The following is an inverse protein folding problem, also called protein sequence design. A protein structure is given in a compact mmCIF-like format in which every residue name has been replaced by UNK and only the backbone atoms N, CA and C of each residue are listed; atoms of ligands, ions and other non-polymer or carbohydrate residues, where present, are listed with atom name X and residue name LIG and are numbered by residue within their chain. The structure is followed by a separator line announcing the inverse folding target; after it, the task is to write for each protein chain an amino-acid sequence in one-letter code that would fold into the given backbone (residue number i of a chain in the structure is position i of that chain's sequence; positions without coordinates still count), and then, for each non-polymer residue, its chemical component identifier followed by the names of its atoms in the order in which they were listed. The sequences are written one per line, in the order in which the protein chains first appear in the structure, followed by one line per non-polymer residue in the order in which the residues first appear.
data_IF_021044146508
#
_entry.id   IF_021044146508
#
_cell.length_a   1.000
_cell.length_b   1.000
_cell.length_c   1.000
_cell.angle_alpha   90.00
_cell.angle_beta   90.00
_cell.angle_gamma   90.00
#
_symmetry.space_group_name_H-M   'P 1'
#
loop_
_entity.id
_entity.type
_entity.pdbx_description
1 polymer ?
#
# COMPACT_ATOMS: atom_id res chain seq x y z
N UNK A 1 23.51 -3.36 1.35
CA UNK A 1 23.44 -1.86 0.36
C UNK A 1 22.10 -1.22 0.04
N UNK A 2 21.91 -0.25 0.02
CA UNK A 2 20.72 0.34 -0.96
C UNK A 2 20.25 0.16 -1.84
N UNK A 3 19.25 -0.79 -1.64
CA UNK A 3 18.22 -0.87 -3.44
C UNK A 3 18.22 0.81 -4.40
N UNK A 4 17.33 1.34 -3.05
CA UNK A 4 16.66 2.56 -3.90
C UNK A 4 15.72 2.66 -2.43
N UNK A 5 15.12 4.20 -3.07
CA UNK A 5 13.96 4.97 -1.67
C UNK A 5 12.93 5.54 -2.64
N UNK A 6 12.07 5.44 -2.09
CA UNK A 6 10.45 5.61 -2.59
C UNK A 6 9.90 6.71 -1.56
N UNK A 7 9.29 7.86 -2.10
CA UNK A 7 7.96 8.40 -1.53
C UNK A 7 6.74 8.72 -2.40
N UNK A 8 5.82 8.87 -1.83
CA UNK A 8 4.43 9.20 -2.16
C UNK A 8 3.62 10.03 -1.35
N UNK A 9 2.93 10.89 -1.51
CA UNK A 9 1.58 11.61 -0.82
C UNK A 9 0.75 11.52 -1.64
N UNK A 10 -0.34 11.80 -0.67
CA UNK A 10 -2.14 11.08 -1.12
C UNK A 10 -2.95 11.67 -0.10
N UNK A 11 -3.27 12.78 -0.69
CA UNK A 11 -4.69 13.37 -0.75
C UNK A 11 -5.64 12.31 -0.21
N UNK A 12 -6.14 12.40 0.79
CA UNK A 12 -7.35 10.41 1.32
C UNK A 12 -8.74 11.08 0.42
N UNK A 13 -9.32 12.59 0.44
CA UNK A 13 -10.46 12.59 -0.28
C UNK A 13 -10.82 12.62 -1.65
N UNK A 14 -9.25 11.88 -2.04
CA UNK A 14 -9.36 11.58 -3.84
C UNK A 14 -9.78 9.90 -3.69
N UNK A 15 -9.48 9.22 -2.37
CA UNK A 15 -9.96 7.52 -2.07
C UNK A 15 -11.12 8.10 -1.34
N UNK A 16 -11.73 8.69 -0.71
CA UNK A 16 -13.14 8.95 -0.50
C UNK A 16 -14.10 9.58 -1.38
N UNK A 17 -13.47 9.92 -2.41
CA UNK A 17 -14.37 10.54 -3.59
C UNK A 17 -14.89 8.90 -4.15
N UNK A 18 -13.89 8.09 -4.21
CA UNK A 18 -14.26 6.76 -4.61
C UNK A 18 -15.26 5.95 -3.78
N UNK A 19 -14.97 5.54 -2.85
CA UNK A 19 -15.65 4.97 -1.28
C UNK A 19 -17.35 5.58 -2.05
N UNK A 20 -17.76 6.77 -1.83
CA UNK A 20 -18.71 7.74 -1.76
C UNK A 20 -19.22 7.24 -3.17
N UNK A 21 -18.69 6.41 -4.00
CA UNK A 21 -19.52 6.53 -5.12
C UNK A 21 -20.61 5.09 -4.97
N UNK A 22 -20.21 4.50 -4.19
CA UNK A 22 -20.61 3.15 -3.69
C UNK A 22 -20.19 1.90 -3.58
N UNK A 23 -20.39 0.50 -3.19
CA UNK A 23 -19.81 -0.16 -2.77
C UNK A 23 -19.02 -0.75 -4.10
N UNK A 24 -19.59 -0.90 -5.45
CA UNK A 24 -19.29 -1.59 -6.26
C UNK A 24 -18.00 -0.90 -6.48
N UNK A 25 -18.61 0.71 -7.01
CA UNK A 25 -16.77 1.18 -7.06
C UNK A 25 -15.69 0.68 -6.22
N UNK A 26 -15.91 1.21 -5.18
CA UNK A 26 -15.21 0.55 -3.82
C UNK A 26 -14.41 -0.68 -4.05
N UNK A 27 -15.41 -1.77 -4.24
CA UNK A 27 -14.90 -3.28 -4.50
C UNK A 27 -13.75 -3.31 -5.80
N UNK A 28 -14.53 -3.12 -6.61
CA UNK A 28 -13.95 -2.74 -7.90
C UNK A 28 -12.25 -2.21 -7.78
N UNK A 29 -12.33 -0.91 -7.21
CA UNK A 29 -10.79 -0.17 -6.61
C UNK A 29 -10.13 -1.16 -5.63
N UNK A 30 -10.63 -1.74 -4.36
CA UNK A 30 -9.68 -2.83 -3.93
C UNK A 30 -9.54 -3.72 -4.61
N UNK A 31 -10.35 -4.56 -5.17
CA UNK A 31 -9.51 -5.66 -6.70
C UNK A 31 -8.41 -5.18 -7.25
N UNK A 32 -8.43 -3.85 -7.66
CA UNK A 32 -7.02 -3.27 -8.28
C UNK A 32 -5.93 -3.46 -7.45
N UNK A 33 -6.28 -2.48 -6.69
CA UNK A 33 -4.81 -2.74 -5.79
C UNK A 33 -4.38 -3.27 -4.69
N UNK A 34 -5.43 -3.86 -4.28
CA UNK A 34 -5.02 -5.22 -3.24
C UNK A 34 -4.32 -6.55 -2.92
N UNK A 35 -3.58 -6.69 -2.78
CA UNK A 35 -3.35 -8.44 -2.62
C UNK A 35 -4.41 -9.44 -2.06
N UNK A 36 -3.94 -10.69 -2.75
CA UNK A 36 -5.41 -11.75 -2.29
C UNK A 36 -5.45 -11.38 -0.33
N UNK A 37 -4.58 -11.11 0.05
CA UNK A 37 -4.58 -11.32 1.92
C UNK A 37 -5.06 -10.11 1.74
N UNK A 38 -4.77 -9.14 1.34
CA UNK A 38 -5.51 -7.34 1.92
C UNK A 38 -7.02 -7.54 1.30
N UNK A 39 -7.31 -8.54 0.02
CA UNK A 39 -8.53 -7.99 -0.44
C UNK A 39 -9.54 -9.23 0.61
N UNK A 40 -8.76 -10.10 1.00
CA UNK A 40 -9.85 -11.28 1.77
C UNK A 40 -9.80 -10.51 3.22
N UNK A 41 -8.72 -9.27 3.97
CA UNK A 41 -9.22 -8.72 4.63
C UNK A 41 -10.29 -7.65 4.87
N UNK A 42 -10.16 -6.79 3.79
CA UNK A 42 -10.92 -6.04 3.44
C UNK A 42 -12.52 -6.38 3.52
N UNK A 43 -12.22 -7.47 2.38
CA UNK A 43 -13.96 -7.97 2.80
C UNK A 43 -15.29 -8.73 3.78
N UNK A 44 -13.95 -9.55 4.79
CA UNK A 44 -14.66 -9.61 5.50
C UNK A 44 -14.64 -9.01 6.75
N UNK A 45 -13.81 -7.50 7.31
CA UNK A 45 -13.75 -6.89 8.38
C UNK A 45 -13.85 -5.16 8.21
N UNK A 46 -13.75 -4.71 6.86
CA UNK A 46 -13.22 -3.24 6.34
C UNK A 46 -14.24 -2.77 5.78
N UNK A 47 -14.91 -3.69 4.90
CA UNK A 47 -15.84 -3.44 4.52
C UNK A 47 -17.15 -2.99 4.75
N UNK A 48 -17.82 -3.99 6.14
CA UNK A 48 -18.45 -3.57 6.68
C UNK A 48 -18.60 -2.69 7.68
N UNK A 49 -16.90 -1.69 7.97
CA UNK A 49 -17.09 -0.44 8.43
C UNK A 49 -17.42 1.11 7.81
N UNK A 50 -17.64 2.11 8.67
CA UNK A 50 -17.58 3.37 8.47
C UNK A 50 -16.96 3.60 6.56
N UNK A 51 -17.53 4.24 5.43
CA UNK A 51 -16.61 4.97 4.71
C UNK A 51 -15.32 5.49 4.91
N UNK A 52 -14.97 6.22 5.83
CA UNK A 52 -13.69 6.48 6.67
C UNK A 52 -12.86 6.05 6.48
N UNK A 53 -13.31 4.71 7.53
CA UNK A 53 -12.16 3.61 7.63
C UNK A 53 -11.88 2.65 6.31
N UNK A 54 -12.86 2.58 5.50
CA UNK A 54 -12.53 1.99 4.29
C UNK A 54 -11.79 2.94 3.05
N UNK A 55 -11.95 4.04 3.34
CA UNK A 55 -11.15 4.92 2.32
C UNK A 55 -9.78 5.03 3.00
N UNK A 56 -9.59 4.73 4.31
CA UNK A 56 -7.91 5.43 5.13
C UNK A 56 -7.12 3.67 4.78
N UNK A 57 -8.11 3.15 4.70
CA UNK A 57 -7.45 1.61 4.91
C UNK A 57 -6.79 1.28 3.19
N UNK A 58 -7.61 2.11 1.87
CA UNK A 58 -7.39 1.84 0.69
C UNK A 58 -6.05 2.82 0.66
N UNK A 59 -6.44 4.17 0.81
CA UNK A 59 -5.42 4.90 0.92
C UNK A 59 -4.01 4.62 1.56
N UNK A 60 -3.98 3.98 2.79
CA UNK A 60 -2.96 3.40 2.88
C UNK A 60 -2.05 2.52 2.15
N UNK A 61 -2.57 1.80 1.45
CA UNK A 61 -2.39 0.68 0.66
C UNK A 61 -1.88 1.21 -0.77
N UNK A 62 -2.57 2.66 -1.32
CA UNK A 62 -2.00 2.74 -2.51
C UNK A 62 -0.99 3.77 -2.20
N UNK A 63 -0.90 4.58 -0.76
CA UNK A 63 0.48 5.54 -1.06
C UNK A 63 1.80 4.60 -0.65
N UNK A 64 1.55 3.67 0.24
CA UNK A 64 2.69 2.68 0.58
C UNK A 64 2.84 2.06 -0.89
N UNK A 65 2.21 1.14 -1.63
CA UNK A 65 2.69 0.71 -2.74
C UNK A 65 3.04 1.25 -3.93
N UNK A 66 2.42 2.43 -4.17
CA UNK A 66 3.55 3.47 -5.16
C UNK A 66 4.81 3.96 -4.43
N UNK A 67 4.97 4.17 -2.94
CA UNK A 67 6.17 4.35 -2.80
C UNK A 67 7.24 3.16 -2.30
N UNK A 68 7.02 1.90 -2.53
CA UNK A 68 7.73 0.52 -2.60
C UNK A 68 8.19 0.35 -4.12
N UNK A 69 6.85 0.55 -4.91
CA UNK A 69 7.59 0.96 -6.59
C UNK A 69 8.38 1.58 -7.03
N UNK A 70 8.18 2.89 -6.90
CA UNK A 70 9.55 3.93 -6.72
C UNK A 70 10.81 3.36 -6.02
N UNK A 71 10.93 2.68 -5.26
CA UNK A 71 11.87 2.49 -4.56
C UNK A 71 12.84 1.07 -5.13
N UNK A 72 11.57 0.28 -5.88
CA UNK A 72 12.22 -1.06 -6.59
C UNK A 72 12.59 -0.52 -8.23
N UNK A 73 11.96 0.42 -8.59
CA UNK A 73 12.40 0.73 -10.32
C UNK A 73 13.47 1.33 -10.66
N UNK A 74 14.52 1.23 -11.65
CA UNK A 74 13.58 0.31 -12.71
C UNK A 74 13.85 -1.51 -12.33
N UNK A 75 14.90 -1.37 -11.26
CA UNK A 75 15.55 -3.04 -10.81
C UNK A 75 14.17 -3.94 -10.90
N UNK A 76 13.35 -3.45 -10.29
CA UNK A 76 12.00 -4.41 -10.66
C UNK A 76 10.85 -3.51 -11.14
N UNK A 77 10.19 -4.06 -11.46
CA UNK A 77 8.29 -3.30 -11.87
C UNK A 77 7.51 -4.30 -11.18
N UNK A 78 7.06 -3.35 -10.14
CA UNK A 78 6.11 -4.56 -9.07
C UNK A 78 4.90 -4.09 -9.62
N UNK A 79 4.16 -5.01 -9.31
CA UNK A 79 2.72 -4.84 -9.53
C UNK A 79 1.71 -4.97 -8.25
N UNK A 80 0.47 -4.33 -8.46
CA UNK A 80 -0.29 -4.19 -7.19
C UNK A 80 -0.01 -5.42 -6.17
N UNK A 81 -0.50 -6.67 -6.01
CA UNK A 81 -0.60 -8.27 -5.85
C UNK A 81 1.11 -8.70 -5.82
N UNK A 82 1.82 -7.95 -6.14
CA UNK A 82 3.26 -8.48 -5.44
C UNK A 82 4.08 -7.57 -4.29
N UNK A 83 3.04 -6.83 -2.95
CA UNK A 83 2.96 -6.00 -2.08
C UNK A 83 2.36 -6.24 -1.54
N UNK A 84 2.13 -6.84 -0.57
CA UNK A 84 1.40 -7.37 1.10
C UNK A 84 1.66 -6.02 2.28
N UNK A 85 0.47 -5.47 2.16
CA UNK A 85 1.21 -4.66 3.41
C UNK A 85 0.67 -5.35 4.65
N UNK A 86 1.57 -5.40 5.73
CA UNK A 86 0.67 -6.07 7.13
C UNK A 86 1.20 -5.11 8.00
N UNK A 87 1.27 -5.53 9.66
CA UNK A 87 1.32 -5.16 10.76
C UNK A 87 1.94 -5.46 11.83
N UNK A 88 3.10 -5.38 12.78
CA UNK A 88 3.82 -6.05 13.39
C UNK A 88 3.30 -4.73 14.59
N UNK A 89 2.63 -5.07 15.67
CA UNK A 89 1.67 -4.19 16.32
C UNK A 89 1.57 -3.06 16.08
N UNK A 90 1.95 -1.90 16.23
CA UNK A 90 1.72 -0.09 15.59
C UNK A 90 2.12 0.07 14.40
N UNK A 91 3.35 -0.96 14.09
CA UNK A 91 4.43 -0.57 12.67
C UNK A 91 3.84 -1.66 11.52
N UNK A 92 3.62 -0.58 10.35
CA UNK A 92 3.52 -1.32 8.86
C UNK A 92 4.59 -1.58 8.56
N UNK A 93 5.07 -2.93 8.28
CA UNK A 93 5.70 -4.36 7.34
C UNK A 93 5.03 -4.46 5.97
N UNK A 94 6.34 -4.49 4.97
CA UNK A 94 5.87 -5.02 3.67
C UNK A 94 6.59 -6.40 3.59
N UNK A 95 5.37 -7.52 3.05
CA UNK A 95 5.69 -8.40 2.41
C UNK A 95 5.80 -8.35 0.64
N UNK A 96 7.16 -8.59 0.10
CA UNK A 96 7.32 -7.56 -0.98
C UNK A 96 8.12 -9.29 -2.00
N UNK A 97 7.36 -9.57 -3.10
CA UNK A 97 7.76 -10.79 -3.82
C UNK A 97 8.39 -10.26 -4.67
N UNK A 98 9.93 -10.28 -3.88
CA UNK A 98 11.43 -9.98 -5.35
C UNK A 98 11.29 -10.95 -6.23
N UNK A 99 12.38 -10.14 -7.32
CA UNK A 99 12.61 -10.73 -8.80
C UNK A 99 13.75 -11.44 -8.33
N UNK A 100 14.15 -12.66 -9.06
CA UNK A 100 16.26 -13.19 -8.73
C UNK A 100 16.66 -11.93 -8.48
N UNK A 101 17.18 -11.00 -9.03
CA UNK A 101 17.91 -10.34 -8.51
C UNK A 101 17.73 -9.73 -7.32
N UNK A 102 16.68 -9.35 -6.54
CA UNK A 102 16.36 -8.60 -5.63
C UNK A 102 15.79 -9.75 -4.61
N UNK A 103 16.67 -10.90 -4.66
CA UNK A 103 16.11 -11.76 -3.86
C UNK A 103 16.66 -11.80 -2.53
N UNK A 104 16.28 -11.28 -1.46
CA UNK A 104 16.63 -11.37 0.09
C UNK A 104 16.83 -10.03 0.46
N UNK A 105 16.04 -8.83 -0.43
CA UNK A 105 15.93 -7.94 -0.25
C UNK A 105 14.69 -7.33 0.97
N UNK A 106 15.13 -6.54 1.56
CA UNK A 106 14.26 -6.39 2.65
C UNK A 106 13.44 -4.21 2.28
N UNK A 107 12.44 -4.38 2.67
CA UNK A 107 11.56 -2.88 2.54
C UNK A 107 11.16 -2.49 3.81
N UNK A 108 11.85 -1.57 4.19
CA UNK A 108 11.37 -0.60 5.29
C UNK A 108 10.77 -0.22 4.79
N UNK A 109 9.53 0.55 6.06
CA UNK A 109 8.36 1.62 5.50
C UNK A 109 7.81 2.32 6.79
N UNK A 110 7.88 3.53 6.48
CA UNK A 110 6.80 4.34 7.71
C UNK A 110 5.62 5.10 6.75
N UNK A 111 5.08 5.32 7.49
CA UNK A 111 3.77 6.37 6.82
C UNK A 111 3.40 7.94 7.84
N UNK A 112 3.27 8.73 7.52
CA UNK A 112 2.58 9.67 8.42
C UNK A 112 1.06 9.95 7.60
N UNK A 113 0.49 10.70 8.55
CA UNK A 113 -0.60 11.18 8.28
C UNK A 113 -1.07 12.65 9.06
N UNK A 114 -1.10 13.79 8.00
CA UNK A 114 -1.88 14.90 8.76
C UNK A 114 -2.79 15.88 8.08
N UNK A 115 -4.12 16.56 8.30
CA UNK A 115 -4.77 17.47 7.20
C UNK A 115 -5.37 16.50 6.29
N UNK A 116 -5.79 15.50 6.45
CA UNK A 116 -6.31 14.73 5.07
C UNK A 116 -5.38 14.00 4.10
N UNK A 117 -3.65 14.15 4.47
CA UNK A 117 -3.15 13.88 3.70
C UNK A 117 -2.46 12.67 4.18
N UNK A 118 -1.85 11.48 3.51
CA UNK A 118 -0.92 10.25 4.36
C UNK A 118 0.63 10.87 3.01
N UNK A 119 1.66 10.56 3.83
CA UNK A 119 2.93 10.47 3.47
C UNK A 119 3.60 9.07 3.77
N UNK A 120 4.43 8.42 2.37
CA UNK A 120 4.84 7.69 2.69
C UNK A 120 6.25 7.39 2.38
N UNK A 121 6.84 6.65 3.16
CA UNK A 121 8.26 6.22 2.71
C UNK A 121 8.54 4.96 2.65
N UNK A 122 9.70 4.52 1.75
CA UNK A 122 10.31 3.50 2.02
C UNK A 122 11.40 2.96 1.24
N UNK A 123 12.34 2.60 2.26
CA UNK A 123 13.91 2.25 1.40
C UNK A 123 14.14 0.82 1.53
N UNK A 124 14.42 0.07 0.12
CA UNK A 124 15.22 -0.78 0.11
C UNK A 124 16.31 -1.60 -0.14
N UNK A 125 16.45 -2.00 1.07
CA UNK A 125 17.93 -2.50 0.84
C UNK A 125 18.21 -4.30 0.93
N UNK A 126 19.49 -4.69 -0.02
CA UNK A 126 20.02 -5.69 -0.10
C UNK A 126 20.99 -6.06 0.42
N UNK A 127 21.71 -7.23 1.47
CA UNK A 127 23.08 -6.79 1.71
C UNK A 127 24.05 -7.72 0.45
#
# INVERSE_FOLDING_TARGET
MIVGIGVDILCVSRIEAIVRRGSRFTSRFARRILSDREISYFGSTVSTQEEAKQAKYLATRWCLKEAVYKAAYPRQILRWSDVTITKIGPKPTMDVRWSPGLEGAQAHVSLSHDGGMLAGAVVVEKS
#
